data_IF_355466887993
#
_entry.id   IF_355466887993
#
_cell.length_a   1.000
_cell.length_b   1.000
_cell.length_c   1.000
_cell.angle_alpha   90.00
_cell.angle_beta   90.00
_cell.angle_gamma   90.00
#
_symmetry.space_group_name_H-M   'P 1'
#
loop_
_entity.id
_entity.type
_entity.pdbx_description
1 polymer ?
#
# COMPACT_ATOMS: atom_id res chain seq x y z
N UNK A 1 32.01 16.32 25.99
CA UNK A 1 31.08 16.60 24.00
C UNK A 1 29.58 16.60 24.70
N UNK A 2 29.24 18.18 24.10
CA UNK A 2 28.23 18.96 24.19
C UNK A 2 26.94 17.42 23.91
N UNK A 3 25.81 16.54 24.71
CA UNK A 3 25.28 15.70 24.60
C UNK A 3 24.04 16.19 24.13
N UNK A 4 23.57 15.70 23.01
CA UNK A 4 21.94 15.90 22.82
C UNK A 4 21.23 15.62 23.81
N UNK A 5 20.28 16.59 23.91
CA UNK A 5 19.00 15.69 25.14
C UNK A 5 17.64 15.80 24.62
N UNK A 6 17.26 14.88 24.78
CA UNK A 6 15.71 14.91 23.95
C UNK A 6 14.92 14.44 25.50
N UNK A 7 13.90 15.62 24.96
CA UNK A 7 12.96 16.14 26.07
C UNK A 7 11.30 15.36 25.59
N UNK A 8 10.88 13.96 26.15
CA UNK A 8 9.61 13.84 26.04
C UNK A 8 8.51 14.69 27.06
N UNK A 9 7.63 15.34 26.52
CA UNK A 9 6.72 15.85 27.36
C UNK A 9 5.62 15.10 27.62
N UNK A 10 5.13 14.69 28.79
CA UNK A 10 4.07 14.08 29.22
C UNK A 10 2.70 14.18 29.11
N UNK A 11 2.31 13.20 28.38
CA UNK A 11 0.46 13.20 28.06
C UNK A 11 -0.05 14.48 28.46
N UNK A 12 -0.81 15.13 27.89
CA UNK A 12 -1.88 16.08 28.12
C UNK A 12 -2.64 15.88 27.60
N UNK A 13 -3.89 16.14 28.53
CA UNK A 13 -5.62 15.86 27.76
C UNK A 13 -5.66 17.70 27.38
N UNK A 14 -5.31 17.84 26.52
CA UNK A 14 -5.79 19.37 25.33
C UNK A 14 -7.00 19.44 24.70
N UNK A 15 -7.78 18.34 24.19
CA UNK A 15 -8.61 18.56 23.39
C UNK A 15 -10.01 19.00 23.64
N UNK A 16 -10.22 19.97 24.62
CA UNK A 16 -11.23 20.74 25.18
C UNK A 16 -12.12 21.58 24.21
N UNK A 17 -10.79 22.32 23.33
CA UNK A 17 -11.89 23.57 23.10
C UNK A 17 -12.58 22.75 21.58
N UNK A 18 -12.54 21.64 21.35
CA UNK A 18 -12.92 21.40 19.80
C UNK A 18 -14.44 20.80 19.45
N UNK A 19 -15.03 21.44 18.96
CA UNK A 19 -16.53 20.77 18.61
C UNK A 19 -16.25 19.75 18.09
N UNK A 20 -17.94 19.15 18.24
CA UNK A 20 -17.85 18.04 17.54
C UNK A 20 -18.16 17.97 15.93
N UNK A 21 -18.58 19.24 15.09
CA UNK A 21 -18.32 19.37 13.61
C UNK A 21 -16.98 18.94 13.63
N UNK A 22 -15.89 20.11 14.32
CA UNK A 22 -14.30 20.15 14.47
C UNK A 22 -13.72 18.26 14.09
N UNK A 23 -14.60 18.10 15.16
CA UNK A 23 -13.97 16.43 14.95
C UNK A 23 -14.30 15.79 14.17
N UNK A 24 -15.24 16.20 13.45
CA UNK A 24 -15.81 14.99 12.23
C UNK A 24 -14.72 15.94 10.97
N UNK A 25 -14.71 17.11 11.15
CA UNK A 25 -13.52 17.57 9.85
C UNK A 25 -12.20 17.34 9.99
N UNK A 26 -11.52 16.93 11.53
CA UNK A 26 -10.11 16.57 11.05
C UNK A 26 -10.49 15.22 11.56
N UNK A 27 -11.02 14.28 11.64
CA UNK A 27 -11.06 12.90 11.21
C UNK A 27 -10.83 12.42 9.97
N UNK A 28 -12.20 13.76 9.04
CA UNK A 28 -12.04 13.04 7.64
C UNK A 28 -10.62 13.46 6.78
N UNK A 29 -10.17 14.75 7.36
CA UNK A 29 -9.31 15.21 6.90
C UNK A 29 -7.67 14.14 7.05
N UNK A 30 -7.84 14.03 8.24
CA UNK A 30 -6.93 12.39 8.67
C UNK A 30 -6.71 11.36 8.07
N UNK A 31 -7.95 10.85 8.28
CA UNK A 31 -8.80 9.29 7.78
C UNK A 31 -8.11 9.37 6.07
N UNK A 32 -8.18 10.94 5.48
CA UNK A 32 -8.80 10.17 4.20
C UNK A 32 -7.53 9.89 3.45
N UNK A 33 -6.08 10.03 3.48
CA UNK A 33 -4.94 9.70 3.11
C UNK A 33 -4.43 8.04 2.96
N UNK A 34 -5.50 7.85 4.70
CA UNK A 34 -5.38 6.10 5.03
C UNK A 34 -6.31 5.44 4.15
N UNK A 35 -7.64 5.61 3.85
CA UNK A 35 -8.56 5.25 3.45
C UNK A 35 -8.15 5.38 1.82
N UNK A 36 -7.73 6.85 1.19
CA UNK A 36 -7.54 6.50 -0.07
C UNK A 36 -6.45 5.94 -0.66
N UNK A 37 -5.39 5.03 0.24
CA UNK A 37 -4.39 4.49 0.39
C UNK A 37 -4.61 3.13 0.32
N UNK A 38 -5.92 2.73 1.06
CA UNK A 38 -6.20 1.38 1.02
C UNK A 38 -7.32 0.95 -0.17
N UNK A 39 -8.01 1.83 -0.16
CA UNK A 39 -9.69 1.88 -1.07
C UNK A 39 -8.42 1.98 -2.97
N UNK A 40 -7.44 2.56 -2.65
CA UNK A 40 -6.73 2.17 -4.07
C UNK A 40 -5.93 1.29 -4.37
N UNK A 41 -5.26 1.15 -3.39
CA UNK A 41 -4.49 -0.14 -3.20
C UNK A 41 -4.77 -1.61 -3.29
N UNK A 42 -5.38 -1.48 -2.56
CA UNK A 42 -6.43 -3.30 -2.20
C UNK A 42 -6.96 -3.72 -3.59
N UNK A 43 -6.29 -4.96 -3.39
CA UNK A 43 -6.64 -5.81 -5.05
C UNK A 43 -8.20 -6.33 -5.52
N UNK A 44 -9.00 -6.13 -6.15
CA UNK A 44 -10.04 -6.98 -6.63
C UNK A 44 -10.15 -8.46 -6.27
N UNK A 45 -10.66 -9.57 -5.23
CA UNK A 45 -10.70 -10.81 -5.23
C UNK A 45 -11.35 -11.41 -6.18
N UNK A 46 -10.89 -12.54 -7.03
CA UNK A 46 -11.26 -13.11 -7.58
C UNK A 46 -11.52 -14.81 -7.07
N UNK A 47 -12.60 -15.49 -7.01
CA UNK A 47 -12.69 -16.86 -6.06
C UNK A 47 -13.21 -17.87 -7.33
N UNK A 48 -11.73 -18.73 -7.52
CA UNK A 48 -11.69 -19.50 -8.34
C UNK A 48 -12.19 -21.11 -7.91
N UNK A 49 -11.92 -20.82 -6.51
CA UNK A 49 -12.53 -22.08 -5.73
C UNK A 49 -13.84 -21.80 -4.80
N UNK A 50 -14.03 -22.76 -5.09
CA UNK A 50 -16.52 -23.06 -4.08
C UNK A 50 -15.68 -22.86 -2.39
N UNK A 51 -14.57 -23.63 -2.26
CA UNK A 51 -14.62 -24.10 -0.55
C UNK A 51 -13.22 -24.14 -0.42
N UNK A 52 -12.67 -23.96 0.36
CA UNK A 52 -12.58 -23.38 1.16
C UNK A 52 -12.53 -21.58 0.91
N UNK A 53 -13.63 -20.89 1.73
CA UNK A 53 -13.27 -19.13 1.32
C UNK A 53 -12.11 -18.88 2.07
N UNK A 54 -10.88 -17.97 1.55
CA UNK A 54 -10.40 -17.01 2.66
C UNK A 54 -11.25 -16.77 3.92
N UNK A 55 -10.18 -16.75 4.99
CA UNK A 55 -11.02 -16.11 6.25
C UNK A 55 -10.46 -15.05 6.57
N UNK A 56 -11.67 -14.21 7.27
CA UNK A 56 -11.22 -12.55 7.28
C UNK A 56 -9.64 -11.86 7.76
N UNK A 57 -9.03 -12.86 8.65
CA UNK A 57 -7.50 -12.46 9.09
C UNK A 57 -6.46 -13.01 7.65
N UNK A 58 -7.03 -13.74 6.68
CA UNK A 58 -5.96 -13.93 5.25
C UNK A 58 -6.32 -12.80 4.64
N UNK A 59 -7.50 -12.13 4.28
CA UNK A 59 -8.10 -10.76 3.76
C UNK A 59 -7.72 -9.78 4.22
N UNK A 60 -7.25 -9.66 5.52
CA UNK A 60 -6.60 -8.35 6.34
C UNK A 60 -5.18 -8.16 5.83
N UNK A 61 -4.42 -8.93 5.28
CA UNK A 61 -2.88 -8.93 4.80
C UNK A 61 -2.74 -7.94 3.99
N UNK A 62 -3.77 -7.97 3.13
CA UNK A 62 -3.89 -7.26 1.54
C UNK A 62 -4.05 -6.07 1.55
N UNK A 63 -4.52 -5.29 2.76
CA UNK A 63 -5.10 -4.04 3.40
C UNK A 63 -3.52 -3.16 3.75
N UNK A 64 -2.71 -4.55 4.19
CA UNK A 64 -1.22 -3.42 4.88
C UNK A 64 -0.67 -3.01 3.44
N UNK A 65 -0.50 -1.77 3.79
CA UNK A 65 0.07 -0.96 3.13
C UNK A 65 1.20 -1.63 2.31
N UNK A 66 2.20 -2.05 3.47
CA UNK A 66 3.55 -3.12 2.39
C UNK A 66 2.81 -3.47 1.72
N UNK A 67 2.36 -4.55 1.29
CA UNK A 67 1.38 -5.39 0.81
C UNK A 67 0.81 -4.25 -0.78
N UNK A 68 0.35 -3.79 -0.42
CA UNK A 68 0.20 -2.66 -1.45
C UNK A 68 1.29 -2.13 -2.17
N UNK A 69 2.43 -1.32 -1.55
CA UNK A 69 3.72 -1.09 -2.41
C UNK A 69 4.51 -2.23 -3.28
N UNK A 70 4.33 -3.37 -2.53
CA UNK A 70 4.74 -4.68 -2.99
C UNK A 70 3.51 -4.75 -4.87
N UNK A 71 2.40 -4.47 -4.33
CA UNK A 71 1.67 -4.60 -5.66
C UNK A 71 2.42 -3.97 -6.73
N UNK A 72 2.85 -2.75 -5.87
CA UNK A 72 2.57 -1.84 -7.13
C UNK A 72 4.13 -1.77 -8.20
N UNK A 73 5.11 -1.98 -7.26
CA UNK A 73 6.23 -2.26 -7.51
C UNK A 73 6.20 -4.07 -8.62
N UNK A 74 5.86 -4.70 -8.10
CA UNK A 74 6.00 -5.79 -9.22
C UNK A 74 4.68 -5.77 -10.21
N UNK A 75 3.85 -5.04 -10.35
CA UNK A 75 3.19 -4.75 -11.53
C UNK A 75 4.00 -4.63 -12.36
N UNK A 76 4.65 -3.18 -12.19
CA UNK A 76 5.44 -2.32 -13.03
C UNK A 76 6.50 -3.42 -13.57
N UNK A 77 7.23 -4.13 -12.52
CA UNK A 77 8.08 -5.09 -12.84
C UNK A 77 7.60 -5.90 -13.89
N UNK A 78 6.78 -6.69 -13.30
CA UNK A 78 6.49 -7.66 -14.76
C UNK A 78 5.80 -6.99 -16.10
N UNK A 79 5.30 -5.59 -16.31
CA UNK A 79 5.22 -4.87 -16.94
C UNK A 79 6.52 -4.67 -18.07
N UNK A 80 7.64 -4.20 -17.38
CA UNK A 80 8.67 -3.80 -18.38
C UNK A 80 9.72 -5.57 -18.52
N UNK A 81 9.21 -6.95 -18.19
CA UNK A 81 9.45 -7.94 -18.06
C UNK A 81 8.89 -8.31 -19.29
N UNK A 82 7.48 -8.04 -19.66
CA UNK A 82 6.74 -8.81 -20.24
C UNK A 82 6.87 -8.38 -22.24
N UNK A 83 7.03 -9.44 -22.71
CA UNK A 83 7.47 -9.44 -24.10
C UNK A 83 6.65 -9.31 -25.69
N UNK A 84 5.36 -9.45 -24.43
CA UNK A 84 4.02 -8.96 -25.30
C UNK A 84 3.11 -9.13 -24.20
N UNK A 85 2.72 -7.51 -23.95
CA UNK A 85 1.85 -7.49 -23.36
C UNK A 85 0.20 -7.14 -23.45
N UNK A 86 -0.42 -7.98 -23.19
CA UNK A 86 -2.09 -8.30 -23.40
C UNK A 86 -2.77 -7.75 -23.10
N UNK A 87 -4.34 -7.62 -22.97
CA UNK A 87 -5.13 -7.20 -22.11
C UNK A 87 -5.40 -8.60 -21.07
N UNK A 88 -5.32 -9.33 -20.88
CA UNK A 88 -5.39 -11.07 -20.32
C UNK A 88 -4.41 -10.58 -19.46
N UNK A 89 -3.13 -10.52 -19.93
CA UNK A 89 -1.98 -10.28 -18.85
C UNK A 89 -1.98 -9.05 -18.00
N UNK A 90 -2.71 -8.16 -18.11
CA UNK A 90 -3.55 -6.76 -17.71
C UNK A 90 -4.07 -6.96 -16.79
N UNK A 91 -5.25 -7.92 -17.34
CA UNK A 91 -6.03 -7.89 -16.21
C UNK A 91 -5.67 -9.01 -14.80
N UNK A 92 -4.99 -10.07 -15.23
CA UNK A 92 -4.46 -10.83 -14.13
C UNK A 92 -3.51 -10.55 -13.35
N UNK A 93 -2.55 -9.46 -14.09
CA UNK A 93 -1.51 -8.97 -12.98
C UNK A 93 -2.59 -8.01 -12.01
N UNK A 94 -3.65 -7.65 -12.22
CA UNK A 94 -4.17 -6.59 -11.48
C UNK A 94 -4.99 -7.56 -10.28
N UNK A 95 -5.42 -8.91 -10.68
CA UNK A 95 -6.45 -9.73 -9.84
C UNK A 95 -5.57 -10.23 -8.74
N UNK A 96 -5.79 -10.22 -7.43
CA UNK A 96 -5.67 -11.83 -6.85
C UNK A 96 -6.53 -13.31 -6.59
N UNK A 97 -6.12 -14.31 -6.98
CA UNK A 97 -7.33 -14.94 -7.28
C UNK A 97 -6.98 -15.90 -5.84
N UNK A 98 -8.43 -16.35 -5.91
CA UNK A 98 -8.28 -17.54 -4.38
C UNK A 98 -8.82 -18.60 -5.31
N UNK A 99 -7.32 -19.78 -4.58
CA UNK A 99 -7.45 -21.26 -5.35
C UNK A 99 -7.76 -22.27 -3.94
N UNK A 100 -7.71 -23.59 -4.06
CA UNK A 100 -7.62 -24.53 -2.97
C UNK A 100 -6.42 -24.34 -2.46
N UNK A 101 -5.34 -24.35 -3.28
CA UNK A 101 -3.79 -23.82 -2.44
C UNK A 101 -3.90 -22.35 -1.88
N UNK A 102 -4.71 -21.66 -1.68
CA UNK A 102 -4.69 -20.53 -0.91
C UNK A 102 -4.46 -19.33 -2.20
N UNK A 103 -3.65 -18.48 -1.45
CA UNK A 103 -3.57 -17.17 -2.94
C UNK A 103 -2.37 -17.45 -3.79
N UNK A 104 -2.84 -16.91 -4.85
CA UNK A 104 -2.36 -17.32 -6.08
C UNK A 104 -2.47 -15.41 -6.98
N UNK A 105 -1.11 -15.25 -7.23
CA UNK A 105 -1.16 -13.91 -7.94
C UNK A 105 -0.19 -14.18 -9.30
N UNK A 106 0.51 -15.12 -9.45
CA UNK A 106 2.01 -15.44 -10.34
C UNK A 106 2.19 -15.39 -11.80
N UNK A 107 2.18 -14.97 -12.30
CA UNK A 107 2.42 -14.32 -14.14
C UNK A 107 2.00 -15.91 -14.48
N UNK A 108 1.83 -16.97 -14.29
CA UNK A 108 1.31 -17.84 -14.77
C UNK A 108 -0.51 -17.86 -14.52
N UNK A 109 -1.10 -17.13 -13.92
CA UNK A 109 -2.17 -16.66 -13.42
C UNK A 109 -2.85 -16.15 -14.66
N UNK A 110 -2.00 -15.75 -15.52
CA UNK A 110 -2.64 -15.06 -16.94
C UNK A 110 -2.97 -15.73 -17.73
N UNK A 111 -2.31 -17.21 -18.16
CA UNK A 111 -3.04 -18.26 -18.66
C UNK A 111 -3.74 -19.28 -18.15
N UNK A 112 -3.73 -19.48 -16.74
CA UNK A 112 -4.83 -20.50 -15.76
C UNK A 112 -6.22 -19.38 -15.86
N UNK A 113 -5.87 -18.38 -15.16
CA UNK A 113 -7.69 -17.69 -15.59
C UNK A 113 -7.97 -17.41 -16.30
N UNK A 114 -7.44 -17.29 -17.68
CA UNK A 114 -8.30 -16.87 -19.04
C UNK A 114 -9.77 -17.38 -18.90
N UNK A 115 -9.84 -18.73 -19.14
CA UNK A 115 -11.10 -19.32 -19.04
C UNK A 115 -12.03 -18.74 -17.83
N UNK A 116 -11.68 -18.43 -16.77
CA UNK A 116 -12.40 -17.71 -15.88
C UNK A 116 -12.85 -16.40 -16.36
N UNK A 117 -12.04 -15.61 -17.27
CA UNK A 117 -12.47 -14.16 -17.37
C UNK A 117 -13.95 -13.84 -17.81
N UNK A 118 -14.72 -13.09 -17.40
CA UNK A 118 -16.20 -12.82 -17.80
C UNK A 118 -15.91 -11.59 -18.27
N UNK A 119 -15.34 -10.55 -17.67
CA UNK A 119 -14.62 -9.41 -18.21
C UNK A 119 -13.25 -8.78 -18.50
N UNK A 120 -13.24 -8.56 -19.54
CA UNK A 120 -11.59 -8.24 -19.81
C UNK A 120 -10.97 -6.96 -19.96
N UNK A 121 -10.25 -6.25 -19.43
CA UNK A 121 -10.23 -4.77 -20.28
C UNK A 121 -10.29 -4.33 -21.26
N UNK A 122 -10.37 -2.92 -21.63
CA UNK A 122 -10.65 -2.51 -23.22
C UNK A 122 -9.33 -2.35 -23.32
N UNK A 123 -8.13 -1.90 -22.88
CA UNK A 123 -7.00 -1.36 -23.51
C UNK A 123 -5.93 -2.41 -23.00
N UNK A 124 -5.12 -1.93 -23.26
CA UNK A 124 -3.79 -2.54 -22.28
C UNK A 124 -2.93 -1.62 -21.47
N UNK A 125 -3.65 -0.54 -21.62
CA UNK A 125 -3.19 0.33 -20.31
C UNK A 125 -4.81 0.89 -19.32
N UNK A 126 -4.23 1.55 -18.45
CA UNK A 126 -5.60 2.46 -17.50
C UNK A 126 -6.20 3.16 -18.60
N UNK A 127 -7.29 3.69 -18.79
CA UNK A 127 -8.19 4.12 -19.48
C UNK A 127 -8.09 5.81 -18.65
N UNK A 128 -7.80 6.92 -19.01
CA UNK A 128 -7.70 8.32 -18.36
C UNK A 128 -9.12 8.59 -18.05
N UNK A 129 -10.38 8.13 -17.79
CA UNK A 129 -11.43 8.52 -17.52
C UNK A 129 -12.22 7.06 -16.52
N UNK A 130 -10.96 6.55 -16.35
CA UNK A 130 -11.56 5.24 -15.46
C UNK A 130 -11.61 5.47 -13.66
N UNK A 131 -12.12 4.77 -13.27
CA UNK A 131 -12.10 5.16 -11.57
C UNK A 131 -10.57 4.80 -11.05
N UNK A 132 -9.75 4.00 -11.56
CA UNK A 132 -8.63 3.65 -11.54
C UNK A 132 -7.67 4.66 -11.37
N UNK A 133 -7.88 5.47 -12.58
CA UNK A 133 -7.24 7.09 -12.44
C UNK A 133 -7.60 8.02 -11.82
N UNK A 134 -8.64 8.13 -11.62
CA UNK A 134 -9.20 9.20 -10.15
C UNK A 134 -8.78 8.84 -8.84
N UNK A 135 -8.52 7.10 -8.63
CA UNK A 135 -7.79 6.87 -7.54
C UNK A 135 -6.76 7.59 -7.58
N UNK A 136 -5.42 7.44 -8.59
CA UNK A 136 -4.52 7.60 -8.87
C UNK A 136 -4.01 8.84 -8.76
N UNK A 137 -4.81 9.95 -8.99
CA UNK A 137 -4.44 11.68 -9.08
C UNK A 137 -5.13 11.83 -7.68
N UNK A 138 -5.93 11.05 -6.85
CA UNK A 138 -5.94 11.73 -5.59
C UNK A 138 -5.07 11.11 -4.77
N UNK A 139 -4.62 10.28 -5.23
CA UNK A 139 -3.67 9.95 -3.90
C UNK A 139 -2.17 10.31 -4.12
N UNK A 140 -2.14 10.95 -5.46
CA UNK A 140 -0.39 11.33 -5.99
C UNK A 140 -0.81 12.60 -5.47
N UNK A 141 -2.18 13.47 -5.38
CA UNK A 141 -1.85 14.79 -5.04
C UNK A 141 -2.05 15.03 -3.23
N UNK A 142 -2.76 13.89 -2.51
CA UNK A 142 -2.51 13.95 -1.48
C UNK A 142 -1.17 13.49 -1.09
N UNK A 143 -0.26 12.57 -1.81
CA UNK A 143 1.09 12.27 -1.46
C UNK A 143 2.21 13.46 -1.92
N UNK A 144 1.61 14.46 -2.76
CA UNK A 144 2.37 15.67 -3.32
C UNK A 144 1.94 17.07 -2.25
N UNK A 145 1.03 17.06 -1.33
CA UNK A 145 1.05 17.75 -0.50
C UNK A 145 1.47 17.57 0.74
N UNK A 146 1.76 16.23 0.78
CA UNK A 146 2.66 15.74 2.37
C UNK A 146 3.91 16.11 1.86
N UNK A 147 4.50 15.13 0.86
CA UNK A 147 5.95 15.67 0.33
C UNK A 147 6.10 17.16 0.74
N UNK A 148 5.59 17.66 0.10
CA UNK A 148 6.32 19.23 -0.08
C UNK A 148 5.75 19.74 1.63
N UNK A 149 4.94 19.33 2.48
CA UNK A 149 4.89 20.22 3.78
C UNK A 149 6.00 19.14 4.37
N UNK A 150 6.59 18.36 4.01
CA UNK A 150 7.31 17.27 5.41
C UNK A 150 8.71 18.08 4.74
N UNK A 151 9.02 18.07 3.36
CA UNK A 151 10.76 18.23 2.82
C UNK A 151 10.28 19.87 2.69
N UNK A 152 9.51 20.78 2.84
CA UNK A 152 9.57 21.83 3.07
C UNK A 152 9.85 21.87 4.84
N UNK A 153 8.96 21.31 5.67
CA UNK A 153 9.76 21.41 7.04
C UNK A 153 10.95 21.39 7.11
N UNK A 154 11.70 20.58 6.86
CA UNK A 154 13.09 19.95 6.59
C UNK A 154 14.14 20.83 6.28
N UNK A 155 13.92 21.49 4.90
CA UNK A 155 14.26 22.96 4.67
C UNK A 155 13.96 24.11 4.80
N UNK A 156 13.40 24.05 5.90
CA UNK A 156 12.70 25.70 6.94
C UNK A 156 11.98 26.63 5.78
N UNK A 157 11.16 26.03 4.72
CA UNK A 157 10.63 26.60 3.86
C UNK A 157 8.79 26.72 4.45
N UNK A 158 8.58 26.08 5.10
CA UNK A 158 7.21 26.07 5.76
C UNK A 158 7.78 26.06 6.83
N UNK A 159 6.22 27.01 7.38
CA UNK A 159 6.37 27.44 8.65
C UNK A 159 5.62 26.39 9.94
N UNK A 160 5.57 24.86 9.68
CA UNK A 160 4.83 23.87 9.60
C UNK A 160 6.44 23.25 11.00
N UNK A 161 6.46 23.65 11.65
CA UNK A 161 7.06 22.24 12.84
C UNK A 161 6.65 21.06 13.28
N UNK A 162 6.99 20.33 12.15
CA UNK A 162 6.15 18.88 12.30
C UNK A 162 6.59 17.70 13.30
N UNK A 163 7.81 18.40 14.15
CA UNK A 163 8.20 17.40 15.01
C UNK A 163 7.44 18.14 16.56
N UNK A 164 6.88 19.52 16.68
CA UNK A 164 6.28 19.85 17.83
C UNK A 164 4.98 20.35 17.57
N UNK A 165 4.53 20.50 16.27
CA UNK A 165 2.91 20.69 15.79
C UNK A 165 2.27 19.72 15.33
N UNK A 166 2.55 18.50 15.28
CA UNK A 166 1.92 17.44 14.96
C UNK A 166 0.49 17.00 15.48
N UNK A 167 -0.37 17.58 14.99
CA UNK A 167 -2.42 17.39 15.36
C UNK A 167 -2.45 16.08 14.55
N UNK A 168 -3.58 15.49 15.06
CA UNK A 168 -4.74 14.73 14.52
C UNK A 168 -4.64 14.56 12.95
N UNK A 169 -4.56 15.96 12.24
CA UNK A 169 -4.72 16.28 11.11
C UNK A 169 -3.54 15.79 10.18
N UNK A 170 -2.03 15.71 10.64
CA UNK A 170 -0.99 15.74 10.04
C UNK A 170 -0.33 14.21 10.28
N UNK A 171 -0.96 12.86 11.38
CA UNK A 171 -0.61 12.02 11.68
C UNK A 171 -0.36 11.13 10.27
N UNK A 172 -1.39 11.15 9.06
CA UNK A 172 -0.83 10.24 8.40
C UNK A 172 -0.28 10.65 6.91
N UNK A 173 0.24 11.86 6.81
CA UNK A 173 1.03 12.52 5.99
C UNK A 173 2.23 11.64 5.52
N UNK A 174 3.22 11.23 6.26
CA UNK A 174 4.13 10.27 6.12
C UNK A 174 3.49 8.84 5.36
N UNK A 175 2.54 8.38 5.09
CA UNK A 175 1.44 7.35 4.73
C UNK A 175 1.31 7.99 3.57
N UNK A 176 0.59 9.25 3.35
CA UNK A 176 0.40 9.96 2.21
C UNK A 176 1.32 9.59 1.23
N UNK A 177 2.59 9.93 1.30
CA UNK A 177 3.92 10.13 0.26
C UNK A 177 4.00 9.18 -0.02
N UNK A 178 3.16 7.67 0.47
CA UNK A 178 3.78 6.49 -0.40
C UNK A 178 2.92 6.19 -1.50
N UNK A 179 1.40 7.04 -1.77
CA UNK A 179 0.63 7.14 -2.61
C UNK A 179 1.41 7.47 -3.80
N UNK A 180 2.61 8.56 -4.03
CA UNK A 180 3.51 8.89 -4.95
C UNK A 180 4.17 7.62 -5.65
N UNK A 181 4.60 6.64 -5.22
CA UNK A 181 4.89 5.40 -5.63
C UNK A 181 3.72 4.64 -6.15
N UNK A 182 2.94 4.40 -6.51
CA UNK A 182 1.85 4.28 -7.17
C UNK A 182 1.67 4.93 -8.57
N UNK A 183 2.20 5.74 -8.70
CA UNK A 183 2.51 6.22 -10.09
C UNK A 183 3.75 5.23 -10.77
N UNK A 184 4.42 4.76 -10.75
CA UNK A 184 5.05 3.38 -11.22
C UNK A 184 4.43 2.56 -11.58
N UNK A 185 2.94 2.37 -11.25
CA UNK A 185 1.97 1.70 -11.87
C UNK A 185 1.09 2.10 -12.42
N UNK A 186 0.82 3.40 -12.05
CA UNK A 186 -0.88 4.06 -12.61
C UNK A 186 -0.93 3.36 -14.01
N UNK A 187 -0.28 3.81 -15.18
CA UNK A 187 -0.75 3.01 -16.31
C UNK A 187 -0.94 1.87 -16.76
N UNK A 188 -0.71 0.85 -15.50
CA UNK A 188 -1.08 -0.38 -15.37
C UNK A 188 -2.04 -1.29 -14.69
N UNK A 189 -2.45 -0.05 -13.55
CA UNK A 189 -3.45 -0.24 -12.48
C UNK A 189 -4.96 0.08 -13.00
N UNK A 190 -5.49 -1.17 -13.16
CA UNK A 190 -7.19 -1.02 -13.58
C UNK A 190 -8.04 -2.08 -12.52
N UNK A 191 -9.27 -1.73 -12.52
CA UNK A 191 -10.23 -2.39 -11.79
C UNK A 191 -11.35 -2.84 -13.02
N UNK A 192 -11.34 -2.68 -13.98
CA UNK A 192 -12.53 -3.25 -15.26
C UNK A 192 -11.72 -4.63 -16.04
N UNK A 193 -12.16 -5.41 -14.92
CA UNK A 193 -12.11 -6.62 -15.35
C UNK A 193 -12.70 -7.61 -14.20
N UNK A 194 -13.34 -8.73 -14.29
CA UNK A 194 -14.05 -10.11 -13.67
C UNK A 194 -13.66 -11.34 -14.20
N UNK A 195 -13.16 -11.61 -12.75
CA UNK A 195 -12.79 -13.54 -12.88
C UNK A 195 -14.09 -14.09 -12.15
N UNK A 196 -14.71 -15.46 -12.23
CA UNK A 196 -15.62 -15.95 -12.16
C UNK A 196 -15.92 -17.12 -12.54
N UNK A 197 -16.24 -18.09 -11.56
CA UNK A 197 -16.46 -19.36 -11.69
C UNK A 197 -17.74 -19.29 -12.90
N UNK A 198 -17.64 -20.47 -13.87
CA UNK A 198 -18.47 -20.56 -15.25
C UNK A 198 -20.32 -21.14 -14.36
N UNK A 199 -20.11 -21.23 -13.62
CA UNK A 199 -21.34 -21.93 -12.58
C UNK A 199 -21.84 -20.63 -12.19
N UNK A 200 -21.30 -19.70 -11.67
CA UNK A 200 -22.21 -18.47 -11.10
C UNK A 200 -23.05 -17.50 -12.30
N UNK A 201 -22.58 -17.71 -13.75
CA UNK A 201 -23.25 -16.94 -14.63
C UNK A 201 -24.45 -18.35 -15.36
N UNK A 202 -25.04 -18.51 -14.95
CA UNK A 202 -26.48 -19.09 -15.42
C UNK A 202 -27.05 -18.27 -16.24
N UNK A 203 -27.36 -18.29 -17.60
CA UNK A 203 -27.74 -17.85 -18.68
C UNK A 203 -27.20 -16.65 -19.30
N UNK A 204 -25.81 -16.65 -19.48
CA UNK A 204 -25.14 -15.62 -20.70
C UNK A 204 -23.98 -16.45 -21.24
N UNK A 205 -24.68 -16.45 -22.80
CA UNK A 205 -23.96 -16.60 -23.88
C UNK A 205 -21.93 -16.44 -23.34
N UNK A 206 -21.45 -17.31 -23.61
CA UNK A 206 -19.63 -16.67 -23.49
C UNK A 206 -19.40 -16.10 -24.62
N UNK A 207 -18.98 -15.07 -24.39
CA UNK A 207 -18.70 -13.79 -25.35
C UNK A 207 -17.43 -14.15 -26.56
N UNK A 208 -16.60 -15.57 -26.24
CA UNK A 208 -15.16 -16.09 -26.79
C UNK A 208 -15.66 -17.58 -27.02
N UNK A 209 -15.85 -17.68 -28.18
CA UNK A 209 -15.73 -19.26 -28.72
C UNK A 209 -14.19 -19.38 -28.76
N UNK A 210 -13.13 -19.76 -27.77
CA UNK A 210 -12.50 -19.95 -27.92
C UNK A 210 -12.51 -21.74 -27.64
N UNK A 211 -12.87 -22.22 -28.81
CA UNK A 211 -12.61 -23.77 -29.45
C UNK A 211 -11.41 -24.22 -28.27
N UNK A 212 -11.80 -24.61 -27.03
CA UNK A 212 -10.18 -25.97 -26.44
C UNK A 212 -10.30 -26.96 -27.56
N UNK A 213 -9.13 -26.72 -28.49
CA UNK A 213 -8.40 -27.68 -28.99
C UNK A 213 -9.04 -28.94 -28.23
N UNK A 214 -9.74 -29.73 -28.86
CA UNK A 214 -9.59 -31.58 -28.40
C UNK A 214 -8.57 -31.72 -28.93
N UNK A 215 -7.67 -31.66 -27.24
CA UNK A 215 -6.20 -32.35 -28.09
C UNK A 215 -7.00 -34.16 -27.63
N UNK A 216 -7.35 -34.55 -29.02
CA UNK A 216 -7.64 -36.17 -29.38
C UNK A 216 -6.14 -37.03 -28.53
N UNK A 217 -6.30 -37.81 -27.74
CA UNK A 217 -5.63 -39.27 -27.52
C UNK A 217 -4.16 -38.87 -27.70
N UNK A 218 -3.41 -38.77 -26.87
CA UNK A 218 -2.29 -38.95 -25.93
C UNK A 218 -2.68 -40.08 -24.60
N UNK A 219 -3.05 -41.08 -24.99
CA UNK A 219 -3.06 -42.15 -23.96
C UNK A 219 -1.15 -42.34 -23.18
N UNK A 220 -1.33 -41.65 -21.64
CA UNK A 220 -0.12 -42.32 -21.42
C UNK A 220 -0.95 -43.41 -20.25
N UNK A 221 -0.50 -44.59 -19.58
CA UNK A 221 -1.22 -45.31 -18.88
C UNK A 221 -0.57 -45.83 -17.72
N UNK A 222 -1.65 -45.22 -17.06
CA UNK A 222 -1.66 -45.64 -15.42
C UNK A 222 -1.56 -44.81 -14.40
N UNK A 223 -2.17 -43.79 -13.81
CA UNK A 223 -2.72 -44.36 -11.79
C UNK A 223 -3.87 -43.69 -11.33
N UNK A 224 -4.91 -44.77 -11.16
CA UNK A 224 -6.36 -44.41 -10.71
C UNK A 224 -5.94 -43.60 -9.24
N UNK A 225 -5.99 -42.39 -9.22
CA UNK A 225 -6.31 -41.68 -7.83
C UNK A 225 -7.48 -39.89 -7.76
N UNK A 226 -8.87 -40.22 -8.07
CA UNK A 226 -9.80 -39.58 -7.64
C UNK A 226 -9.00 -37.37 -7.03
N UNK A 227 -9.20 -36.54 -7.79
CA UNK A 227 -8.82 -35.24 -7.65
C UNK A 227 -8.51 -34.49 -9.04
N UNK A 228 -9.60 -33.46 -8.90
CA UNK A 228 -9.59 -32.92 -10.23
C UNK A 228 -8.42 -32.33 -10.93
N UNK A 229 -8.55 -32.21 -12.35
CA UNK A 229 -7.52 -31.73 -13.06
C UNK A 229 -6.77 -30.50 -12.72
N UNK A 230 -6.46 -30.00 -12.02
CA UNK A 230 -5.63 -28.58 -11.81
C UNK A 230 -4.30 -28.10 -12.21
N UNK A 231 -4.71 -27.74 -13.51
CA UNK A 231 -3.94 -26.73 -14.38
C UNK A 231 -2.52 -26.74 -13.71
N UNK A 232 -1.46 -27.42 -14.35
CA UNK A 232 -0.12 -26.97 -14.63
C UNK A 232 -0.13 -26.72 -15.77
N UNK A 233 -0.23 -25.26 -15.76
CA UNK A 233 0.46 -24.88 -17.07
C UNK A 233 1.87 -25.36 -17.48
N UNK A 234 2.03 -25.88 -18.52
CA UNK A 234 3.14 -26.22 -19.12
C UNK A 234 4.32 -24.97 -18.74
N UNK A 235 5.34 -25.00 -17.89
CA UNK A 235 7.07 -24.17 -18.00
C UNK A 235 7.02 -23.13 -19.13
N UNK A 236 7.25 -23.85 -20.32
CA UNK A 236 7.72 -23.50 -21.83
C UNK A 236 7.04 -22.54 -21.97
N UNK A 237 5.46 -21.92 -21.74
CA UNK A 237 4.95 -21.14 -22.84
C UNK A 237 5.13 -20.16 -21.44
N UNK A 238 5.42 -19.77 -20.49
CA UNK A 238 5.67 -18.43 -19.25
C UNK A 238 6.81 -18.19 -19.74
N UNK A 239 8.15 -18.70 -19.98
CA UNK A 239 9.50 -18.32 -19.99
C UNK A 239 9.52 -17.31 -21.93
N UNK A 240 8.62 -17.92 -22.23
CA UNK A 240 8.25 -17.07 -23.88
C UNK A 240 7.48 -15.80 -23.43
N UNK A 241 6.66 -15.60 -22.75
CA UNK A 241 6.16 -14.32 -22.46
C UNK A 241 6.67 -13.37 -21.40
N UNK A 242 7.69 -13.86 -20.32
CA UNK A 242 8.09 -13.11 -19.29
C UNK A 242 9.56 -13.19 -19.52
N UNK A 243 10.22 -12.59 -19.36
CA UNK A 243 11.80 -12.78 -18.75
C UNK A 243 11.78 -12.67 -17.69
N UNK A 244 12.80 -13.82 -17.52
CA UNK A 244 13.12 -13.99 -15.72
C UNK A 244 13.50 -13.03 -15.06
N UNK A 245 13.33 -12.70 -13.51
CA UNK A 245 13.75 -11.20 -13.26
C UNK A 245 15.26 -11.48 -13.27
N UNK A 246 15.82 -12.47 -12.83
CA UNK A 246 17.26 -11.96 -12.89
C UNK A 246 18.20 -11.88 -14.15
N UNK A 247 17.64 -12.31 -15.05
CA UNK A 247 18.29 -11.67 -16.69
C UNK A 247 18.02 -10.91 -17.38
N UNK A 248 16.90 -9.26 -16.86
CA UNK A 248 16.49 -8.26 -17.45
C UNK A 248 17.42 -7.63 -16.77
N UNK A 249 18.29 -6.54 -17.32
CA UNK A 249 19.07 -5.39 -16.47
C UNK A 249 17.82 -4.14 -16.09
N UNK A 250 16.78 -4.09 -17.08
CA UNK A 250 15.35 -3.12 -17.04
C UNK A 250 14.76 -3.07 -15.79
N UNK A 251 14.81 -4.56 -15.44
CA UNK A 251 13.92 -5.02 -14.07
C UNK A 251 14.73 -4.86 -12.96
N UNK A 252 16.01 -4.80 -13.16
CA UNK A 252 17.21 -4.54 -12.04
C UNK A 252 17.29 -3.39 -11.71
N UNK A 253 16.96 -2.29 -12.84
CA UNK A 253 17.37 -1.31 -12.85
C UNK A 253 15.89 -0.75 -11.86
N UNK A 254 14.79 -1.07 -12.45
CA UNK A 254 13.60 -0.30 -12.08
C UNK A 254 14.17 -0.35 -10.60
N UNK A 255 14.12 -1.99 -9.96
CA UNK A 255 13.37 -2.36 -8.32
C UNK A 255 14.56 -1.35 -7.84
N UNK A 256 16.04 -1.17 -7.88
CA UNK A 256 16.91 -0.57 -7.59
C UNK A 256 15.98 0.72 -7.11
N UNK A 257 15.86 1.43 -8.63
CA UNK A 257 15.05 2.59 -8.60
C UNK A 257 13.81 3.01 -7.14
N UNK A 258 13.29 1.84 -7.46
CA UNK A 258 12.13 1.65 -6.15
C UNK A 258 12.39 1.64 -5.20
N UNK A 259 13.27 0.34 -4.50
CA UNK A 259 13.88 0.49 -3.49
C UNK A 259 14.75 1.82 -3.31
N UNK A 260 15.13 2.60 -3.80
CA UNK A 260 16.16 4.10 -2.99
C UNK A 260 15.29 4.72 -2.89
N UNK A 261 13.30 4.92 -3.63
CA UNK A 261 12.54 6.08 -3.33
C UNK A 261 12.21 5.45 -1.92
N UNK A 262 12.19 4.39 -1.68
CA UNK A 262 11.29 3.63 0.01
C UNK A 262 12.39 4.03 0.81
N UNK A 263 13.64 3.91 0.31
CA UNK A 263 14.75 4.15 1.12
C UNK A 263 15.36 5.41 1.54
N UNK A 264 15.10 6.43 1.05
CA UNK A 264 15.01 7.88 0.84
C UNK A 264 13.19 8.40 1.51
N UNK A 265 12.24 7.48 1.38
CA UNK A 265 11.56 7.98 2.63
C UNK A 265 11.46 7.55 4.02
N UNK A 266 12.34 6.34 4.11
CA UNK A 266 12.14 6.16 5.14
C UNK A 266 13.71 6.17 5.89
N UNK A 267 14.79 6.88 4.95
CA UNK A 267 15.68 7.88 5.73
C UNK A 267 14.83 9.93 6.09
N UNK A 268 13.64 9.76 5.85
CA UNK A 268 13.30 11.48 5.78
C UNK A 268 12.82 11.01 7.26
N UNK A 269 11.75 9.48 7.69
CA UNK A 269 11.32 9.38 8.88
C UNK A 269 12.50 8.91 9.64
N UNK A 270 13.80 8.77 9.28
CA UNK A 270 14.92 8.74 10.45
C UNK A 270 15.50 10.42 10.87
N UNK A 271 15.49 10.85 9.99
CA UNK A 271 15.91 12.49 10.35
C UNK A 271 14.63 13.26 11.34
N UNK A 272 13.66 13.04 10.81
CA UNK A 272 12.59 13.34 11.92
C UNK A 272 12.71 12.80 13.43
N UNK A 273 13.12 11.57 13.30
CA UNK A 273 13.38 10.50 14.70
C UNK A 273 14.71 11.52 15.35
N UNK A 274 15.23 11.46 14.84
CA UNK A 274 16.84 11.64 15.35
C UNK A 274 17.42 13.15 14.89
N UNK A 275 16.56 14.44 14.78
CA UNK A 275 17.03 15.35 13.79
C UNK A 275 18.50 15.96 14.31
N UNK A 276 19.56 15.98 14.97
CA UNK A 276 20.67 16.18 15.47
C UNK A 276 21.63 15.26 15.09
N UNK A 277 21.51 14.00 14.71
CA UNK A 277 21.89 13.15 14.28
C UNK A 277 22.90 13.32 12.68
N UNK A 278 21.54 13.61 11.84
CA UNK A 278 21.38 13.61 10.73
C UNK A 278 22.15 15.37 10.45
N UNK A 279 21.54 16.10 11.31
CA UNK A 279 21.58 17.84 10.68
C UNK A 279 22.49 17.96 11.58
N UNK A 280 23.24 17.22 12.42
CA UNK A 280 23.95 18.21 13.24
C UNK A 280 23.83 18.96 14.30
N UNK A 281 22.69 18.94 14.56
CA UNK A 281 21.81 20.08 15.31
C UNK A 281 22.66 19.81 16.33
N UNK A 282 22.64 21.39 17.22
CA UNK A 282 23.13 21.28 18.48
C UNK A 282 21.97 21.96 19.24
N UNK A 283 21.35 21.41 20.60
CA UNK A 283 20.55 21.52 21.43
C UNK A 283 19.39 20.86 21.72
N UNK A 284 18.46 20.96 22.89
CA UNK A 284 17.90 20.19 23.32
C UNK A 284 16.11 20.38 22.07
N UNK A 285 15.91 19.01 21.82
CA UNK A 285 14.90 18.35 20.79
C UNK A 285 13.31 17.92 21.75
N UNK A 286 12.54 18.39 22.07
CA UNK A 286 10.92 18.90 22.13
C UNK A 286 10.12 17.49 21.81
N UNK A 287 9.87 16.47 22.32
CA UNK A 287 8.90 15.49 21.72
C UNK A 287 7.61 15.70 22.31
N UNK A 288 6.34 15.26 21.41
CA UNK A 288 5.05 15.44 22.18
C UNK A 288 4.71 13.96 22.62
N UNK A 289 4.28 13.02 22.83
CA UNK A 289 4.00 11.83 23.29
C UNK A 289 3.09 11.31 21.84
N UNK A 290 2.47 12.23 21.01
CA UNK A 290 1.91 11.60 19.39
C UNK A 290 3.31 11.72 18.65
N UNK A 291 4.13 12.41 18.39
CA UNK A 291 5.02 13.01 17.93
C UNK A 291 6.01 12.07 17.94
N UNK A 292 6.10 11.30 19.60
CA UNK A 292 7.31 10.00 19.64
C UNK A 292 6.42 8.88 19.00
N UNK A 293 5.18 8.34 19.07
CA UNK A 293 4.22 7.22 18.82
C UNK A 293 4.23 7.07 17.30
N UNK A 294 3.90 8.40 16.43
CA UNK A 294 4.06 8.84 15.45
C UNK A 294 5.33 7.97 14.41
N UNK A 295 6.58 7.98 15.30
CA UNK A 295 7.79 8.21 14.89
C UNK A 295 8.50 6.99 14.68
N UNK A 296 7.96 6.60 15.70
CA UNK A 296 8.43 4.83 16.06
C UNK A 296 7.25 4.29 15.39
N UNK A 297 6.09 4.53 15.20
CA UNK A 297 5.08 3.65 14.03
C UNK A 297 5.67 3.68 12.63
N UNK A 298 6.41 5.10 12.04
CA UNK A 298 6.76 4.56 10.58
C UNK A 298 8.08 4.16 10.54
N UNK A 299 8.99 4.62 11.74
CA UNK A 299 10.25 4.10 11.54
C UNK A 299 10.27 2.50 11.42
N UNK A 300 9.43 2.06 12.18
CA UNK A 300 8.91 0.21 12.49
C UNK A 300 8.33 -0.07 11.10
N UNK A 301 7.77 0.59 10.76
CA UNK A 301 6.61 0.59 9.47
C UNK A 301 7.40 0.24 8.43
N UNK A 302 8.19 1.39 7.95
CA UNK A 302 8.84 1.71 6.79
C UNK A 302 10.27 0.50 7.22
N UNK A 303 10.97 0.67 7.90
CA UNK A 303 12.08 -0.72 8.58
C UNK A 303 11.89 -2.17 7.83
N UNK A 304 10.83 -2.34 8.09
CA UNK A 304 9.69 -3.82 7.73
C UNK A 304 9.96 -3.70 6.65
N UNK A 305 8.65 -2.90 5.56
CA UNK A 305 8.34 -3.19 4.52
C UNK A 305 9.68 -2.68 3.64
N UNK A 306 10.98 -2.01 3.73
CA UNK A 306 12.11 -1.98 3.33
C UNK A 306 12.87 -3.29 3.68
N UNK A 307 13.18 -3.47 4.49
CA UNK A 307 13.51 -4.68 4.23
C UNK A 307 13.53 -5.93 3.50
N UNK A 308 11.29 -6.23 4.06
CA UNK A 308 10.92 -7.26 2.67
C UNK A 308 11.24 -7.29 1.43
N UNK A 309 10.68 -6.02 0.44
CA UNK A 309 10.90 -5.25 -0.83
C UNK A 309 12.69 -5.62 -1.06
N UNK A 310 13.14 -5.36 -0.24
CA UNK A 310 14.99 -5.84 -0.49
C UNK A 310 15.45 -7.16 -0.46
N UNK A 311 14.86 -7.72 0.45
CA UNK A 311 14.94 -9.08 0.56
C UNK A 311 14.54 -9.91 -0.79
N UNK A 312 12.89 -9.74 -1.41
CA UNK A 312 12.52 -10.48 -2.77
C UNK A 312 13.04 -9.70 -3.30
N UNK A 313 13.35 -8.60 -3.94
CA UNK A 313 14.01 -7.94 -5.15
C UNK A 313 15.33 -8.24 -5.04
N UNK A 314 16.71 -8.91 -4.37
CA UNK A 314 17.71 -9.52 -4.40
C UNK A 314 17.79 -10.72 -5.01
N UNK A 315 16.53 -11.16 -4.35
CA UNK A 315 15.90 -12.78 -4.21
C UNK A 315 15.58 -13.01 -5.62
N UNK A 316 15.16 -12.00 -6.73
CA UNK A 316 14.26 -11.95 -7.88
C UNK A 316 13.07 -12.59 -7.94
N UNK A 317 12.23 -13.01 -6.29
CA UNK A 317 11.09 -13.33 -6.27
C UNK A 317 9.97 -12.74 -6.13
N UNK A 318 10.12 -11.96 -8.16
CA UNK A 318 9.39 -10.47 -8.28
C UNK A 318 8.07 -11.25 -9.43
N UNK A 319 7.52 -12.73 -9.44
CA UNK A 319 6.77 -13.14 -10.78
C UNK A 319 5.39 -13.05 -9.91
N UNK A 320 5.22 -12.62 -8.69
CA UNK A 320 3.97 -13.33 -7.76
C UNK A 320 3.42 -11.22 -7.69
N UNK A 321 2.62 -10.96 -7.61
CA UNK A 321 2.17 -9.72 -7.59
C UNK A 321 1.15 -9.34 -5.84
N UNK A 322 1.33 -11.02 -5.15
CA UNK A 322 1.17 -11.09 -4.18
C UNK A 322 2.38 -11.60 -3.34
N UNK A 323 2.82 -10.37 -2.16
CA UNK A 323 3.83 -10.43 -1.36
C UNK A 323 3.94 -12.62 -1.22
N UNK A 324 4.99 -12.64 -1.20
CA UNK A 324 5.40 -14.01 -0.83
C UNK A 324 4.97 -14.68 0.74
N UNK A 325 5.32 -13.97 1.08
CA UNK A 325 4.81 -14.26 2.49
C UNK A 325 3.41 -14.04 3.51
N UNK A 326 2.61 -13.63 2.63
CA UNK A 326 1.40 -12.80 2.75
C UNK A 326 0.79 -14.08 3.61
N UNK A 327 0.93 -15.22 3.08
CA UNK A 327 -0.37 -16.64 4.11
C UNK A 327 0.72 -17.15 5.61
N UNK A 328 2.01 -16.40 5.55
CA UNK A 328 2.88 -16.70 6.69
C UNK A 328 2.15 -16.05 8.12
N UNK A 329 2.68 -17.12 9.21
CA UNK A 329 2.13 -16.34 10.39
C UNK A 329 2.74 -15.11 10.74
N UNK A 330 4.22 -15.16 10.82
CA UNK A 330 4.74 -13.65 11.46
C UNK A 330 3.96 -12.94 10.36
N UNK A 331 3.82 -12.76 8.71
CA UNK A 331 3.28 -11.26 8.29
C UNK A 331 2.14 -11.31 8.61
N UNK A 332 1.12 -12.47 9.01
CA UNK A 332 -0.41 -11.94 9.65
C UNK A 332 0.13 -10.75 10.88
N UNK A 333 1.24 -11.60 12.04
CA UNK A 333 1.12 -11.00 13.30
C UNK A 333 1.25 -9.52 13.30
N UNK A 334 2.43 -9.09 12.03
CA UNK A 334 2.89 -8.01 11.86
C UNK A 334 1.80 -7.12 11.23
N UNK A 335 0.84 -7.28 10.36
CA UNK A 335 -0.18 -6.61 10.04
C UNK A 335 -1.00 -6.38 11.39
N UNK A 336 -1.27 -7.52 12.17
CA UNK A 336 -2.18 -6.73 13.14
C UNK A 336 -1.43 -5.61 13.73
N UNK A 337 -0.41 -5.83 13.98
CA UNK A 337 0.42 -5.02 14.60
C UNK A 337 0.98 -3.37 14.25
N UNK A 338 0.65 -3.40 13.01
CA UNK A 338 0.89 -2.17 12.19
C UNK A 338 -0.85 -1.87 12.63
N UNK A 339 -1.81 -2.17 12.21
CA UNK A 339 -2.96 -1.83 12.49
C UNK A 339 -3.15 -1.55 14.04
N UNK A 340 -2.82 -1.99 14.76
CA UNK A 340 -2.94 -2.15 16.48
C UNK A 340 -2.35 -0.35 16.83
N UNK A 341 -1.11 -0.53 15.81
CA UNK A 341 -0.48 0.49 16.15
C UNK A 341 -0.81 1.77 15.95
N UNK A 342 -1.66 1.61 14.59
CA UNK A 342 -2.57 2.43 14.37
C UNK A 342 -3.14 3.20 14.47
N UNK A 343 -4.28 2.35 15.45
CA UNK A 343 -5.37 3.03 16.40
C UNK A 343 -4.52 3.44 17.69
N UNK A 344 -3.76 3.11 18.07
CA UNK A 344 -2.77 3.80 19.01
C UNK A 344 -2.28 5.18 19.07
N UNK A 345 -2.07 5.14 17.65
CA UNK A 345 -1.64 6.18 17.30
C UNK A 345 -2.48 7.61 17.01
N UNK A 346 -3.83 6.91 16.46
CA UNK A 346 -5.10 8.11 16.67
C UNK A 346 -5.43 8.32 18.21
N UNK A 347 -5.41 7.56 18.83
CA UNK A 347 -5.91 7.73 20.73
C UNK A 347 -4.83 8.88 21.15
N UNK A 348 -3.35 8.71 21.11
CA UNK A 348 -2.45 9.60 21.77
C UNK A 348 -2.90 11.00 20.58
N UNK A 349 -2.83 10.91 19.62
CA UNK A 349 -3.37 12.61 18.99
C UNK A 349 -4.51 12.61 18.95
N UNK A 350 -5.41 12.28 19.34
CA UNK A 350 -6.95 12.34 19.83
C UNK A 350 -6.73 13.22 21.56
N UNK A 351 -6.27 12.82 22.03
CA UNK A 351 -6.04 13.51 23.41
C UNK A 351 -5.02 14.45 23.72
N UNK A 352 -4.08 14.52 22.57
CA UNK A 352 -3.04 16.02 22.98
C UNK A 352 -3.10 16.79 21.61
N UNK A 353 -4.04 16.34 20.47
CA UNK A 353 -4.79 17.89 19.47
C UNK A 353 -5.73 18.54 20.30
N UNK A 354 -5.00 19.94 20.47
CA UNK A 354 -5.48 21.34 20.56
C UNK A 354 -5.80 22.01 19.25
N UNK A 355 -6.66 23.03 19.36
CA UNK A 355 -6.59 23.97 18.61
C UNK A 355 -6.18 25.14 18.82
N UNK A 356 -5.11 25.60 18.31
CA UNK A 356 -4.09 27.02 17.89
C UNK A 356 -4.78 27.68 17.64
N UNK A 357 -4.23 29.41 17.93
CA UNK A 357 -4.67 30.37 18.09
C UNK A 357 -4.98 30.76 16.00
N UNK A 358 -4.48 30.23 15.40
CA UNK A 358 -4.69 30.69 14.35
C UNK A 358 -5.35 29.30 13.44
N UNK A 359 -6.32 28.75 14.28
CA UNK A 359 -7.18 27.66 13.84
C UNK A 359 -6.05 26.38 13.33
N UNK A 360 -4.99 26.31 13.11
CA UNK A 360 -4.32 25.14 13.18
C UNK A 360 -4.05 24.44 14.38
N UNK A 361 -4.27 22.94 13.83
CA UNK A 361 -4.22 21.51 15.18
C UNK A 361 -2.92 21.58 15.69
N UNK A 362 -2.73 21.36 16.64
CA UNK A 362 -1.09 20.94 17.34
C UNK A 362 -1.28 20.06 18.55
N UNK A 363 -0.43 19.48 19.03
CA UNK A 363 -0.06 18.41 20.46
C UNK A 363 0.08 19.47 21.29
N UNK A 364 0.83 20.24 20.54
CA UNK A 364 1.78 21.24 22.39
C UNK A 364 0.49 22.61 22.60
N UNK A 365 0.68 22.66 23.80
CA UNK A 365 -0.52 23.61 24.73
C UNK A 365 0.43 24.97 24.41
N UNK A 366 0.47 26.17 23.23
CA UNK A 366 0.70 27.06 23.19
C UNK A 366 0.45 28.01 24.68
N UNK A 367 1.87 29.03 24.90
CA UNK A 367 1.30 29.30 26.30
C UNK A 367 0.07 30.50 26.32
N UNK A 368 -0.48 31.05 25.38
CA UNK A 368 -1.93 32.33 25.39
C UNK A 368 -2.66 31.04 26.55
N UNK A 369 -3.29 31.76 27.30
CA UNK A 369 -4.34 31.40 27.87
C UNK A 369 -5.61 31.69 27.55
N UNK A 370 -5.86 31.48 26.25
CA UNK A 370 -7.33 31.96 25.47
C UNK A 370 -8.60 30.75 26.06
N UNK A 371 -9.71 30.75 26.30
CA UNK A 371 -10.80 30.72 26.98
C UNK A 371 -10.84 29.90 25.57
N UNK A 372 -11.87 28.75 25.84
CA UNK A 372 -12.36 28.24 24.24
C UNK A 372 -13.39 28.94 23.69
N UNK A 373 -14.06 29.59 24.89
CA UNK A 373 -15.01 30.66 24.25
C UNK A 373 -14.56 32.02 23.71
N UNK A 374 -13.31 32.33 23.60
CA UNK A 374 -13.16 33.67 22.93
C UNK A 374 -12.59 33.02 21.48
N UNK A 375 -13.14 31.94 20.78
CA UNK A 375 -13.00 31.32 19.61
C UNK A 375 -14.04 31.69 19.16
N UNK A 376 -15.34 32.27 19.49
CA UNK A 376 -16.55 32.06 18.85
C UNK A 376 -17.11 33.69 18.12
N UNK A 377 -16.07 34.61 18.86
CA UNK A 377 -16.28 36.09 18.35
C UNK A 377 -15.45 36.51 17.19
N UNK A 378 -14.76 35.79 16.50
CA UNK A 378 -13.89 36.24 14.72
C UNK A 378 -14.47 35.38 14.28
#
# INVERSE_FOLDING_TARGET
MPSMEYHVVPVRYNSQCITFPEWISIFTICLAPLIAHIASGAPPISYLAQSPRPKWYDLICHYNPTSILWRYAVITDRRIRARDWNRDDLGASNAIFWTSKGWKGGEEMSVVAAPYCSRCPEDTHTQLNSVAMLKTVITTLQGGAAAYSLIGSLLGLTNVGFITLMGLDMIFYPLAILGLLRLCAAAWLTEDFAYGMLHEFGDRTPMRDFQVPKLDEVTIPGTDSSGGPLLVAPPTRLNLRFTPPGSSWSSRIFRSGFLLLCGAIWFLALIFMAPGVVNGWRGEVFFTATSLVVAIFYLYFFTITLVLLAWYFIRGETTSTIIPCISQAWYRIYTLVVMGLTVVMIIFACIETNKGPNGLYTSVRLPLKTRCYDWRQQ
#
